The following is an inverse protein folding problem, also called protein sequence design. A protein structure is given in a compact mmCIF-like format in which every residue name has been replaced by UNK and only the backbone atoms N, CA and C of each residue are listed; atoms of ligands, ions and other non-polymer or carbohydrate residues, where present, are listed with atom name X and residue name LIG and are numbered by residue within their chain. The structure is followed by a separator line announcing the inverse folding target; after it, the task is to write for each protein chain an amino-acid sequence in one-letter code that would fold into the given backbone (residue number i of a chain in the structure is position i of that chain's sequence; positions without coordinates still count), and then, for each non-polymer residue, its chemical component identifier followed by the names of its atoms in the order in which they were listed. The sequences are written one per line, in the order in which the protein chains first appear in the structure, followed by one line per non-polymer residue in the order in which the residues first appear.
data_IF_019992165768
#
_entry.id   IF_019992165768
#
_cell.length_a   1.000
_cell.length_b   1.000
_cell.length_c   1.000
_cell.angle_alpha   90.00
_cell.angle_beta   90.00
_cell.angle_gamma   90.00
#
_symmetry.space_group_name_H-M   'P 1'
#
loop_
_entity.id
_entity.type
_entity.pdbx_description
1 polymer ?
#
# COMPACT_ATOMS: atom_id res chain seq x y z
N UNK A 1 12.70 -10.49 8.12
CA UNK A 1 12.45 -9.91 6.32
C UNK A 1 10.65 -10.28 6.10
N UNK A 2 10.60 -11.60 6.46
CA UNK A 2 9.12 -12.38 5.85
C UNK A 2 8.30 -11.72 5.92
N UNK A 3 7.58 -11.11 7.30
CA UNK A 3 6.58 -9.56 7.63
C UNK A 3 6.55 -8.75 6.91
N UNK A 4 7.73 -7.78 6.78
CA UNK A 4 7.78 -6.73 5.78
C UNK A 4 7.36 -7.18 4.84
N UNK A 5 7.82 -8.18 4.08
CA UNK A 5 7.71 -8.61 2.43
C UNK A 5 6.50 -8.91 2.70
N UNK A 6 5.64 -9.67 3.19
CA UNK A 6 4.55 -9.73 2.99
C UNK A 6 3.43 -8.49 3.07
N UNK A 7 4.29 -7.41 3.73
CA UNK A 7 3.02 -6.22 4.04
C UNK A 7 3.34 -5.16 2.47
N UNK A 8 4.95 -5.36 2.31
CA UNK A 8 4.76 -4.28 0.85
C UNK A 8 4.41 -5.20 -0.15
N UNK A 9 3.93 -6.16 -0.16
CA UNK A 9 3.49 -7.10 -1.31
C UNK A 9 2.01 -6.97 -1.25
N UNK A 10 0.97 -6.90 -0.02
CA UNK A 10 -0.27 -6.54 -0.22
C UNK A 10 -0.40 -5.09 -0.09
N UNK A 11 0.68 -4.34 -0.12
CA UNK A 11 0.17 -2.47 -0.63
C UNK A 11 0.65 -2.70 -1.66
N UNK A 12 1.61 -3.42 -2.75
CA UNK A 12 1.56 -3.48 -3.93
C UNK A 12 -0.02 -3.74 -4.51
N UNK A 13 -0.23 -5.02 -4.38
CA UNK A 13 -1.21 -5.60 -4.75
C UNK A 13 -2.61 -4.33 -4.67
N UNK A 14 -2.50 -3.84 -3.80
CA UNK A 14 -4.02 -3.02 -3.58
C UNK A 14 -3.56 -1.48 -4.36
N UNK A 15 -2.65 -1.42 -4.41
CA UNK A 15 -2.05 -0.15 -5.19
C UNK A 15 -2.88 -0.53 -7.02
N UNK A 16 -2.27 -2.12 -6.99
CA UNK A 16 -2.60 -2.23 -8.69
C UNK A 16 -4.52 -2.37 -8.97
N UNK A 17 -4.95 -2.74 -7.74
CA UNK A 17 -6.78 -2.65 -7.80
C UNK A 17 -6.94 -1.34 -7.64
N UNK A 18 -6.65 -0.47 -6.88
CA UNK A 18 -7.10 1.02 -7.01
C UNK A 18 -6.79 2.17 -8.21
N UNK A 19 -5.61 1.86 -8.90
CA UNK A 19 -5.02 1.86 -9.98
C UNK A 19 -6.46 1.64 -11.36
N UNK A 20 -6.68 0.17 -11.26
CA UNK A 20 -7.45 -0.02 -12.08
C UNK A 20 -8.80 0.40 -12.33
N UNK A 21 -9.38 0.14 -10.56
CA UNK A 21 -10.85 0.88 -10.53
C UNK A 21 -10.41 2.44 -10.58
N UNK A 22 -9.61 3.42 -10.24
CA UNK A 22 -9.78 4.29 -11.25
C UNK A 22 -9.52 4.67 -12.20
N UNK A 23 -8.92 4.18 -13.32
CA UNK A 23 -9.32 3.64 -14.53
C UNK A 23 -10.71 3.78 -15.00
N UNK A 24 -11.43 2.52 -14.52
CA UNK A 24 -12.77 2.23 -14.87
C UNK A 24 -13.95 3.56 -14.25
N UNK A 25 -12.94 4.04 -13.28
CA UNK A 25 -14.20 4.99 -12.88
C UNK A 25 -14.17 6.55 -13.61
N UNK A 26 -12.69 6.89 -13.85
CA UNK A 26 -12.46 7.28 -15.00
C UNK A 26 -13.38 7.46 -16.53
N UNK A 27 -13.19 6.54 -16.87
CA UNK A 27 -13.64 5.93 -18.31
C UNK A 27 -15.57 5.40 -17.76
N UNK A 28 -16.04 5.46 -16.99
CA UNK A 28 -17.73 5.44 -16.75
C UNK A 28 -17.61 6.85 -16.66
N UNK A 29 -17.41 7.99 -15.69
CA UNK A 29 -17.41 9.51 -15.47
C UNK A 29 -17.51 9.77 -17.53
N UNK A 30 -16.51 9.59 -18.31
CA UNK A 30 -17.04 10.33 -19.86
C UNK A 30 -17.41 9.55 -20.64
N UNK A 31 -17.74 8.48 -20.43
CA UNK A 31 -19.06 8.03 -20.68
C UNK A 31 -20.58 8.89 -20.31
N UNK A 32 -20.58 9.49 -19.20
CA UNK A 32 -21.75 10.09 -18.69
C UNK A 32 -22.78 8.97 -18.27
N UNK A 33 -21.90 8.56 -17.30
CA UNK A 33 -22.90 7.32 -16.36
C UNK A 33 -23.98 8.43 -15.09
N UNK A 34 -24.99 7.85 -14.57
CA UNK A 34 -25.80 8.56 -13.81
C UNK A 34 -25.48 8.66 -11.86
N UNK A 35 -24.28 7.28 -12.56
CA UNK A 35 -23.79 6.90 -10.79
C UNK A 35 -22.32 7.92 -10.65
N UNK A 36 -22.43 9.64 -11.49
CA UNK A 36 -21.19 10.15 -11.04
C UNK A 36 -20.50 9.89 -9.72
N UNK A 37 -21.79 10.42 -8.39
CA UNK A 37 -20.57 10.22 -7.09
C UNK A 37 -20.11 9.08 -6.86
N UNK A 38 -20.18 8.22 -6.98
CA UNK A 38 -19.78 6.68 -6.84
C UNK A 38 -18.36 6.61 -7.83
N UNK A 39 -18.28 6.85 -8.72
CA UNK A 39 -16.77 6.95 -9.52
C UNK A 39 -16.13 7.83 -9.09
N UNK A 40 -16.95 9.23 -8.67
CA UNK A 40 -15.61 10.02 -8.10
C UNK A 40 -14.77 9.86 -6.67
N UNK A 41 -15.88 9.22 -6.11
CA UNK A 41 -15.55 8.38 -4.52
C UNK A 41 -14.29 7.67 -4.31
N UNK A 42 -14.70 6.65 -6.02
CA UNK A 42 -13.43 5.95 -6.17
C UNK A 42 -12.08 6.49 -6.66
N UNK A 43 -11.74 7.68 -7.46
CA UNK A 43 -11.33 8.31 -8.13
C UNK A 43 -10.52 8.80 -6.75
N UNK A 44 -11.23 9.61 -5.79
CA UNK A 44 -10.86 10.16 -4.75
C UNK A 44 -10.39 9.02 -3.78
N UNK A 45 -10.82 8.22 -3.13
CA UNK A 45 -9.72 6.82 -2.42
C UNK A 45 -9.01 6.54 -3.16
N UNK A 46 -8.70 6.03 -4.55
CA UNK A 46 -7.60 6.08 -4.94
C UNK A 46 -6.74 6.88 -4.75
N UNK A 47 -6.70 7.86 -4.80
CA UNK A 47 -5.81 9.02 -4.80
C UNK A 47 -5.50 9.24 -2.75
N UNK A 48 -6.44 9.08 -2.36
CA UNK A 48 -5.76 9.41 -0.92
C UNK A 48 -5.07 7.75 -0.67
N UNK A 49 -5.48 6.80 -0.65
CA UNK A 49 -4.38 5.37 -0.50
C UNK A 49 -3.19 5.68 -1.28
N UNK A 50 -3.01 6.60 -2.74
CA UNK A 50 -1.60 6.33 -3.13
C UNK A 50 -0.50 6.99 -2.34
N UNK A 51 -1.48 8.71 -1.83
CA UNK A 51 -0.71 9.61 -1.06
C UNK A 51 -0.27 8.99 0.29
N UNK A 52 -1.38 8.69 0.63
CA UNK A 52 -1.45 8.67 2.43
C UNK A 52 -0.93 7.38 2.88
N UNK A 53 -1.14 6.23 2.35
CA UNK A 53 -1.22 4.54 2.74
C UNK A 53 -0.02 4.17 1.49
N UNK A 54 -0.24 4.02 1.00
CA UNK A 54 1.08 3.52 -0.35
C UNK A 54 2.45 3.94 0.29
N UNK A 55 2.70 5.17 0.61
CA UNK A 55 4.23 5.16 1.23
C UNK A 55 4.78 4.65 2.14
N UNK A 56 4.02 3.93 3.46
CA UNK A 56 4.43 2.80 4.09
C UNK A 56 4.95 2.18 3.51
N UNK A 57 5.04 1.30 2.61
CA UNK A 57 5.99 0.18 1.58
C UNK A 57 7.35 0.95 2.32
N UNK A 58 7.64 1.97 1.96
CA UNK A 58 9.21 2.57 2.35
C UNK A 58 9.59 2.51 3.53
N UNK A 59 9.09 2.11 4.15
CA UNK A 59 9.40 1.60 5.88
C UNK A 59 9.42 0.47 6.19
N UNK A 60 8.56 -0.88 5.24
CA UNK A 60 9.16 -2.10 4.91
C UNK A 60 10.25 -2.37 4.04
N UNK A 61 10.28 -1.77 3.33
CA UNK A 61 11.86 -1.88 2.45
C UNK A 61 12.56 -1.42 3.33
N UNK A 62 12.98 -0.83 3.75
CA UNK A 62 14.08 -0.50 4.60
C UNK A 62 14.09 -1.65 5.41
N UNK A 63 12.96 -1.69 6.63
CA UNK A 63 13.23 -2.99 7.30
C UNK A 63 13.22 -4.02 7.06
N UNK A 64 13.16 -4.59 5.71
CA UNK A 64 13.47 -5.85 5.03
C UNK A 64 15.10 -5.88 4.59
N UNK A 65 15.29 -4.54 4.36
CA UNK A 65 16.88 -4.44 4.07
C UNK A 65 17.99 -4.65 5.31
N UNK A 66 17.67 -4.00 5.91
CA UNK A 66 18.38 -3.96 7.29
C UNK A 66 19.08 -5.15 7.38
N UNK A 67 18.50 -6.28 7.31
CA UNK A 67 19.37 -7.52 7.72
C UNK A 67 18.75 -8.09 9.06
N UNK A 68 19.15 -8.99 9.65
CA UNK A 68 18.88 -10.31 11.03
C UNK A 68 19.97 -9.38 12.15
N UNK A 69 21.13 -8.47 11.67
CA UNK A 69 22.53 -8.99 12.56
C UNK A 69 21.77 -7.90 13.59
N UNK A 70 20.86 -6.62 13.38
CA UNK A 70 20.33 -6.33 14.26
C UNK A 70 19.24 -6.75 15.55
N UNK A 71 18.72 -7.93 15.08
CA UNK A 71 17.97 -8.68 15.83
C UNK A 71 18.58 -10.04 16.93
N UNK A 72 19.99 -9.98 15.88
CA UNK A 72 20.38 -11.14 16.81
C UNK A 72 21.65 -10.73 17.86
N UNK A 73 21.60 -8.93 17.75
CA UNK A 73 23.02 -8.19 18.66
C UNK A 73 22.76 -8.68 19.89
N UNK A 74 21.49 -8.77 20.48
CA UNK A 74 21.46 -8.91 22.32
C UNK A 74 21.35 -9.30 22.48
N UNK A 75 22.49 -9.95 23.16
CA UNK A 75 22.69 -11.27 23.90
C UNK A 75 21.02 -11.54 24.92
N UNK A 76 21.06 -13.42 25.20
CA UNK A 76 19.50 -13.99 25.43
C UNK A 76 19.62 -13.27 27.33
N UNK A 77 20.34 -13.12 27.55
CA UNK A 77 20.59 -12.85 29.25
C UNK A 77 20.18 -11.09 29.37
N UNK A 78 19.96 -10.50 28.64
CA UNK A 78 19.47 -8.99 28.50
C UNK A 78 18.13 -8.79 27.71
N UNK A 79 17.21 -9.82 27.97
CA UNK A 79 15.86 -9.66 27.51
C UNK A 79 15.05 -9.54 28.92
N UNK A 80 15.33 -9.56 30.02
CA UNK A 80 14.58 -9.85 31.09
C UNK A 80 13.97 -8.68 31.54
#
# INVERSE_FOLDING_TARGET
ASVDYLMYSGYACLAYFWADMARLAAAKLAEGTSEEAFYNAKLQTARFYFQRILPRTRTHVAAMLSGAANLMDMKEEDFD
#
